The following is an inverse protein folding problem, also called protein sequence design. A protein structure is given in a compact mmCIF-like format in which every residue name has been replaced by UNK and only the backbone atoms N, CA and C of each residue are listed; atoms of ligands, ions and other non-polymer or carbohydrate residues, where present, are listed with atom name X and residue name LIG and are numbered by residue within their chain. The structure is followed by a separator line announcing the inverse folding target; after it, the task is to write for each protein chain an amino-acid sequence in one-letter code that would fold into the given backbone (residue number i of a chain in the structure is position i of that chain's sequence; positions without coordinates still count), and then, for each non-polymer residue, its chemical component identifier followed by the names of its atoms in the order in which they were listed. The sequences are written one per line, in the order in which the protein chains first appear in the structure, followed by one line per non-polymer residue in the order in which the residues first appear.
data_IF_137119409749
#
_entry.id   IF_137119409749
#
_cell.length_a   1.000
_cell.length_b   1.000
_cell.length_c   1.000
_cell.angle_alpha   90.00
_cell.angle_beta   90.00
_cell.angle_gamma   90.00
#
_symmetry.space_group_name_H-M   'P 1'
#
loop_
_entity.id
_entity.type
_entity.pdbx_description
1 polymer ?
#
# COMPACT_ATOMS: atom_id res chain seq x y z
N UNK A 1 -67.43 10.21 44.37
CA UNK A 1 -67.57 11.32 43.85
C UNK A 1 -66.76 11.93 43.42
N UNK A 2 -66.32 11.04 41.95
CA UNK A 2 -67.06 11.71 40.62
C UNK A 2 -66.42 12.97 40.34
N UNK A 3 -66.32 13.20 39.05
CA UNK A 3 -65.36 14.49 37.75
C UNK A 3 -63.99 14.40 37.90
N UNK A 4 -63.31 14.12 36.42
CA UNK A 4 -63.50 14.41 35.22
C UNK A 4 -63.61 15.89 35.26
N UNK A 5 -62.90 16.75 33.84
CA UNK A 5 -62.57 15.99 32.57
C UNK A 5 -61.26 16.60 32.47
N UNK A 6 -60.31 16.25 31.68
CA UNK A 6 -60.84 15.64 29.86
C UNK A 6 -60.66 16.70 28.92
N UNK A 7 -59.29 17.70 28.12
CA UNK A 7 -59.35 17.37 26.64
C UNK A 7 -58.13 17.33 26.23
N UNK A 8 -57.68 16.03 25.55
CA UNK A 8 -58.21 15.32 24.79
C UNK A 8 -57.00 16.65 23.09
N UNK A 9 -56.39 16.48 22.48
CA UNK A 9 -56.06 15.74 21.85
C UNK A 9 -55.01 15.33 20.66
N UNK A 10 -53.50 14.28 20.73
CA UNK A 10 -54.22 14.60 19.01
C UNK A 10 -52.77 13.00 18.96
N UNK A 11 -53.16 11.81 19.04
CA UNK A 11 -52.31 10.26 19.07
C UNK A 11 -51.65 10.53 17.46
N UNK A 12 -50.48 9.79 17.45
CA UNK A 12 -50.23 8.98 16.62
C UNK A 12 -48.82 8.37 16.95
N UNK A 13 -48.65 6.93 17.78
CA UNK A 13 -48.28 5.82 17.36
C UNK A 13 -46.60 5.27 17.50
N UNK A 14 -46.58 5.06 18.02
CA UNK A 14 -45.03 4.41 18.44
C UNK A 14 -45.10 2.81 17.06
N UNK A 15 -44.52 2.11 16.72
CA UNK A 15 -44.35 0.96 16.59
C UNK A 15 -43.10 0.47 17.20
N UNK A 16 -43.03 -0.02 18.50
CA UNK A 16 -41.78 -1.04 18.79
C UNK A 16 -41.65 -2.56 17.49
N UNK A 17 -40.57 -2.45 17.40
CA UNK A 17 -39.57 -3.70 17.09
C UNK A 17 -38.65 -3.86 17.76
N UNK A 18 -38.32 -4.75 18.45
CA UNK A 18 -37.18 -5.98 18.47
C UNK A 18 -36.10 -5.73 18.76
N UNK A 19 -34.97 -7.03 18.89
CA UNK A 19 -33.91 -6.71 19.81
C UNK A 19 -32.53 -5.85 19.42
N UNK A 20 -32.01 -5.10 19.74
CA UNK A 20 -30.68 -4.45 19.64
C UNK A 20 -29.33 -5.80 19.01
N UNK A 21 -29.75 -6.09 17.66
CA UNK A 21 -28.46 -7.17 17.14
C UNK A 21 -27.43 -5.73 16.72
N UNK A 22 -26.96 -5.39 17.69
CA UNK A 22 -25.47 -5.51 17.40
C UNK A 22 -24.62 -5.47 16.18
N UNK A 23 -24.73 -5.69 15.03
CA UNK A 23 -24.96 -5.64 13.56
C UNK A 23 -22.85 -4.92 13.80
N UNK A 24 -21.90 -6.03 14.46
CA UNK A 24 -20.62 -6.06 14.05
C UNK A 24 -20.41 -5.88 12.62
N UNK A 25 -19.95 -4.17 12.45
CA UNK A 25 -19.41 -3.65 11.74
C UNK A 25 -18.52 -4.59 10.79
N UNK A 26 -17.98 -5.20 9.87
CA UNK A 26 -17.01 -5.65 9.68
C UNK A 26 -16.35 -4.61 9.49
N UNK A 27 -14.85 -4.99 10.42
CA UNK A 27 -13.56 -4.16 10.16
C UNK A 27 -13.25 -4.14 8.88
N UNK A 28 -12.98 -3.92 8.26
CA UNK A 28 -12.62 -4.10 6.89
C UNK A 28 -10.97 -3.98 7.18
N UNK A 29 -10.86 -4.84 7.25
CA UNK A 29 -9.31 -4.73 7.06
C UNK A 29 -9.27 -3.86 5.95
N UNK A 30 -8.72 -2.75 5.85
CA UNK A 30 -7.43 -2.48 5.23
C UNK A 30 -6.49 -3.27 4.71
N UNK A 31 -6.47 -4.17 4.27
CA UNK A 31 -5.39 -4.76 3.21
C UNK A 31 -5.50 -3.35 2.03
N UNK A 32 -4.11 -2.94 2.45
CA UNK A 32 -3.52 -1.86 1.64
C UNK A 32 -2.64 -2.84 -0.08
N UNK A 33 -4.24 -3.24 -0.71
CA UNK A 33 -3.98 -3.70 -2.19
C UNK A 33 -2.95 -3.04 -2.74
N UNK A 34 -2.39 -2.59 -2.17
CA UNK A 34 -1.47 -1.41 -2.88
C UNK A 34 -0.16 -2.48 -3.21
N UNK A 35 0.11 -3.01 -4.36
CA UNK A 35 0.94 -3.65 -5.36
C UNK A 35 2.73 -3.54 -4.87
N UNK A 36 3.29 -4.41 -4.26
CA UNK A 36 4.38 -4.64 -3.67
C UNK A 36 5.44 -4.96 -4.86
N UNK A 37 6.27 -4.45 -4.76
CA UNK A 37 7.80 -4.26 -5.74
C UNK A 37 7.95 -5.76 -5.37
N UNK A 38 8.69 -6.51 -6.10
CA UNK A 38 9.48 -7.88 -5.72
C UNK A 38 10.41 -7.97 -4.60
N UNK A 39 11.03 -6.72 -4.69
CA UNK A 39 12.03 -6.22 -3.62
C UNK A 39 11.09 -6.03 -2.26
N UNK A 40 10.20 -5.27 -2.28
CA UNK A 40 9.21 -5.31 -0.77
C UNK A 40 8.67 -7.03 -0.31
N UNK A 41 8.34 -7.58 -1.29
CA UNK A 41 7.40 -9.16 -1.18
C UNK A 41 9.19 -9.85 -0.81
N UNK A 42 10.22 -9.93 -1.15
CA UNK A 42 11.71 -10.39 -0.28
C UNK A 42 11.26 -10.67 0.84
N UNK A 43 11.77 -9.06 1.17
CA UNK A 43 11.94 -8.35 2.37
C UNK A 43 10.88 -8.99 3.41
N UNK A 44 9.57 -9.01 2.91
CA UNK A 44 8.40 -9.32 3.57
C UNK A 44 8.28 -10.97 4.13
N UNK A 45 9.23 -11.60 3.18
CA UNK A 45 8.83 -13.08 3.48
C UNK A 45 9.94 -13.38 4.45
N UNK A 46 11.16 -12.59 4.00
CA UNK A 46 12.33 -12.99 4.92
C UNK A 46 12.19 -12.65 6.78
N UNK A 47 11.11 -11.20 6.94
CA UNK A 47 10.48 -11.05 8.35
C UNK A 47 9.51 -12.09 8.45
N UNK A 48 8.61 -12.52 7.68
CA UNK A 48 7.93 -13.82 7.96
C UNK A 48 8.44 -15.70 8.43
N UNK A 49 9.22 -15.39 7.76
CA UNK A 49 10.27 -16.74 8.24
C UNK A 49 10.85 -16.71 10.07
N UNK A 50 11.45 -15.82 10.05
CA UNK A 50 11.90 -14.81 11.24
C UNK A 50 10.94 -14.97 12.42
N UNK A 51 9.87 -14.85 12.37
CA UNK A 51 8.71 -14.50 13.18
C UNK A 51 8.15 -16.13 13.25
N UNK A 52 8.02 -16.55 11.91
CA UNK A 52 7.43 -18.26 12.00
C UNK A 52 8.66 -18.87 13.21
N UNK A 53 9.85 -19.02 12.76
CA UNK A 53 10.70 -19.85 13.89
C UNK A 53 10.74 -18.69 15.49
N UNK A 54 10.72 -17.55 15.49
CA UNK A 54 10.13 -17.04 17.16
C UNK A 54 9.32 -17.81 17.53
N UNK A 55 8.39 -17.88 16.58
CA UNK A 55 6.77 -18.63 17.25
C UNK A 55 6.73 -20.16 17.49
N UNK A 56 8.01 -20.82 16.54
CA UNK A 56 8.03 -22.59 17.04
C UNK A 56 9.08 -22.34 17.72
N UNK A 57 9.74 -21.31 18.38
CA UNK A 57 10.82 -21.24 19.80
C UNK A 57 9.82 -21.52 20.80
N UNK A 58 8.91 -20.61 20.95
CA UNK A 58 7.97 -19.91 21.69
C UNK A 58 7.00 -21.24 22.31
N UNK A 59 6.57 -22.06 21.23
CA UNK A 59 5.48 -23.16 21.33
C UNK A 59 6.78 -24.61 21.61
N UNK A 60 8.10 -24.48 21.75
CA UNK A 60 8.80 -25.57 22.11
C UNK A 60 9.06 -26.41 20.71
N UNK A 61 8.78 -25.98 19.49
CA UNK A 61 9.36 -26.75 18.86
C UNK A 61 10.23 -27.03 17.93
N UNK A 62 10.76 -25.87 18.52
CA UNK A 62 12.01 -25.54 17.89
C UNK A 62 13.20 -25.19 19.37
N UNK A 63 14.39 -25.78 19.31
CA UNK A 63 15.49 -25.21 20.39
C UNK A 63 15.40 -23.68 20.28
N UNK A 64 16.17 -22.81 21.19
CA UNK A 64 16.85 -21.65 21.06
C UNK A 64 17.57 -21.53 20.04
N UNK A 65 18.40 -22.86 20.07
CA UNK A 65 19.98 -22.67 19.63
C UNK A 65 19.69 -22.40 17.79
N UNK A 66 18.73 -23.40 17.51
CA UNK A 66 17.94 -23.19 16.28
C UNK A 66 17.11 -22.36 15.70
N UNK A 67 16.28 -21.69 16.55
CA UNK A 67 16.20 -20.28 16.54
C UNK A 67 17.07 -19.37 15.96
N UNK A 68 18.23 -18.96 16.70
CA UNK A 68 19.73 -18.25 17.07
C UNK A 68 19.98 -18.38 15.11
N UNK A 69 19.95 -19.75 14.62
CA UNK A 69 20.70 -20.08 13.74
C UNK A 69 19.30 -19.47 12.72
N UNK A 70 18.84 -19.62 13.00
CA UNK A 70 17.42 -19.49 11.55
C UNK A 70 17.79 -17.57 11.43
N UNK A 71 17.73 -16.81 12.83
CA UNK A 71 17.77 -15.51 12.99
C UNK A 71 18.85 -15.04 12.38
N UNK A 72 19.80 -15.60 12.28
CA UNK A 72 21.08 -15.49 11.88
C UNK A 72 20.60 -15.70 10.39
N UNK A 73 20.56 -16.33 9.57
CA UNK A 73 20.61 -16.15 8.11
C UNK A 73 19.32 -15.48 7.63
N UNK A 74 18.29 -15.51 8.40
CA UNK A 74 17.25 -13.77 7.78
C UNK A 74 18.21 -13.04 7.99
N UNK A 75 18.77 -12.72 8.91
CA UNK A 75 19.60 -11.07 8.69
C UNK A 75 20.61 -11.11 7.36
N UNK A 76 21.51 -12.18 7.19
CA UNK A 76 22.26 -12.53 6.05
C UNK A 76 21.15 -12.29 4.76
N UNK A 77 20.14 -12.98 4.50
CA UNK A 77 19.18 -12.87 3.59
C UNK A 77 19.06 -11.95 3.48
N UNK A 78 18.61 -10.43 4.60
CA UNK A 78 18.40 -9.52 4.44
C UNK A 78 19.02 -8.58 4.48
N UNK A 79 20.27 -8.50 4.74
CA UNK A 79 21.68 -7.67 4.30
C UNK A 79 21.82 -7.76 2.87
N UNK A 80 22.22 -9.25 1.98
CA UNK A 80 22.52 -9.28 0.68
C UNK A 80 20.53 -8.56 -0.08
N UNK A 81 19.88 -9.12 0.21
CA UNK A 81 18.73 -8.39 -0.75
C UNK A 81 18.86 -7.02 -0.77
N UNK A 82 19.31 -6.18 0.38
CA UNK A 82 19.42 -4.88 0.39
C UNK A 82 20.53 -4.77 -0.35
N UNK A 83 21.63 -5.17 -0.27
CA UNK A 83 23.01 -4.79 -1.01
C UNK A 83 22.34 -4.96 -2.55
N UNK A 84 21.92 -6.07 -3.18
CA UNK A 84 21.29 -6.28 -4.25
C UNK A 84 20.42 -5.01 -5.04
N UNK A 85 19.61 -4.33 -4.10
CA UNK A 85 18.49 -3.94 -4.50
C UNK A 85 19.45 -1.78 -4.12
N UNK A 86 20.56 -1.97 -3.68
CA UNK A 86 21.51 -0.82 -3.80
C UNK A 86 22.02 -0.59 -4.82
N UNK A 87 22.53 -1.93 -5.60
CA UNK A 87 23.16 -2.01 -6.64
C UNK A 87 22.58 -2.11 -8.14
N UNK A 88 21.76 -2.21 -8.39
CA UNK A 88 20.71 -2.39 -9.26
C UNK A 88 20.30 -0.66 -8.87
N UNK A 89 19.96 -0.06 -8.17
CA UNK A 89 19.63 1.22 -8.07
C UNK A 89 20.93 2.32 -8.54
N UNK A 90 21.98 1.82 -8.43
CA UNK A 90 23.21 2.61 -8.74
C UNK A 90 23.61 2.54 -10.24
N UNK A 91 23.29 1.08 -10.30
CA UNK A 91 23.77 1.10 -11.78
C UNK A 91 22.37 1.53 -12.76
N UNK A 92 21.36 1.60 -12.27
CA UNK A 92 19.78 2.44 -12.71
C UNK A 92 20.36 4.09 -13.00
N UNK A 93 21.14 5.05 -11.99
CA UNK A 93 21.08 6.04 -11.87
C UNK A 93 22.35 6.59 -13.00
N UNK A 94 23.37 5.41 -13.05
CA UNK A 94 24.43 5.46 -13.75
C UNK A 94 23.90 5.65 -15.11
N UNK A 95 22.91 4.71 -15.38
CA UNK A 95 22.34 4.36 -16.81
C UNK A 95 22.26 3.34 -17.59
N UNK A 96 23.24 2.80 -16.86
CA UNK A 96 23.68 1.06 -17.12
C UNK A 96 22.76 -0.18 -17.01
N UNK A 97 21.74 0.27 -16.81
CA UNK A 97 20.45 -0.84 -16.88
C UNK A 97 19.32 -0.37 -17.63
N UNK A 98 18.87 -1.23 -18.45
CA UNK A 98 17.65 -0.68 -18.82
C UNK A 98 16.60 -0.55 -17.82
N UNK A 99 15.32 0.44 -18.53
CA UNK A 99 13.88 0.28 -17.37
C UNK A 99 13.49 -0.80 -17.11
N UNK A 100 13.60 -1.88 -18.45
CA UNK A 100 12.83 -3.48 -18.74
C UNK A 100 13.80 -4.22 -17.66
N UNK A 101 15.00 -3.62 -17.72
CA UNK A 101 16.27 -4.68 -17.04
C UNK A 101 15.74 -4.68 -15.17
N UNK A 102 15.73 -3.04 -15.21
CA UNK A 102 15.18 -2.58 -13.45
C UNK A 102 13.56 -3.38 -13.09
N UNK A 103 12.78 -3.01 -14.01
CA UNK A 103 11.51 -3.63 -14.06
C UNK A 103 11.66 -5.03 -13.46
N UNK A 104 12.23 -5.77 -14.35
CA UNK A 104 12.73 -7.37 -13.94
C UNK A 104 13.50 -7.57 -12.55
N UNK A 105 13.97 -7.10 -12.31
CA UNK A 105 14.87 -7.17 -11.10
C UNK A 105 13.98 -6.76 -9.65
N UNK A 106 13.47 -5.43 -9.93
CA UNK A 106 12.99 -4.45 -8.66
C UNK A 106 11.71 -4.29 -8.59
N UNK A 107 11.22 -4.11 -10.00
CA UNK A 107 9.87 -3.99 -10.13
C UNK A 107 8.46 -4.67 -9.77
N UNK A 108 7.63 -4.47 -9.96
CA UNK A 108 6.55 -5.43 -9.51
C UNK A 108 6.48 -6.57 -10.14
N UNK A 109 5.40 -7.35 -9.78
CA UNK A 109 5.29 -8.86 -10.44
C UNK A 109 4.46 -8.80 -11.65
N UNK A 110 4.22 -9.59 -12.21
CA UNK A 110 3.58 -9.03 -13.67
C UNK A 110 2.11 -8.80 -12.84
N UNK A 111 1.49 -9.54 -12.07
CA UNK A 111 0.20 -9.18 -11.21
C UNK A 111 0.15 -8.00 -10.58
N UNK A 112 1.46 -7.88 -9.98
CA UNK A 112 1.07 -6.69 -9.22
C UNK A 112 1.13 -5.41 -9.72
N UNK A 113 1.99 -5.49 -11.50
CA UNK A 113 2.10 -5.01 -12.34
C UNK A 113 0.82 -3.85 -13.40
N UNK A 114 0.08 -5.49 -13.00
CA UNK A 114 -1.44 -5.03 -13.55
C UNK A 114 -2.38 -4.66 -12.84
N UNK A 115 -2.37 -4.75 -11.65
CA UNK A 115 -2.94 -3.82 -10.90
C UNK A 115 -2.56 -2.32 -10.45
N UNK A 116 -1.05 -1.46 -10.60
CA UNK A 116 -0.74 -0.45 -10.52
C UNK A 116 -0.93 -0.03 -12.02
N UNK A 117 -0.77 -0.72 -13.05
CA UNK A 117 -0.56 -0.27 -14.44
C UNK A 117 -1.50 1.35 -14.67
N UNK A 118 -3.15 0.81 -14.54
CA UNK A 118 -4.05 1.95 -14.45
C UNK A 118 -3.81 3.22 -14.26
N UNK A 119 -3.04 3.43 -12.70
CA UNK A 119 -2.84 4.49 -12.13
C UNK A 119 -1.33 4.85 -12.51
N UNK A 120 -0.79 4.23 -13.04
CA UNK A 120 0.63 5.09 -13.40
C UNK A 120 0.48 5.48 -15.06
N UNK A 121 -0.22 4.81 -15.78
CA UNK A 121 -0.77 5.12 -16.72
C UNK A 121 -1.18 6.21 -16.72
N UNK A 122 -2.37 7.01 -16.31
CA UNK A 122 -3.44 8.02 -15.61
C UNK A 122 -2.05 9.17 -14.98
N UNK A 123 -0.94 8.77 -14.77
CA UNK A 123 0.23 9.83 -14.11
C UNK A 123 0.70 10.28 -15.08
N UNK A 124 1.53 9.19 -16.08
CA UNK A 124 2.16 9.54 -17.18
C UNK A 124 1.49 10.54 -18.11
N UNK A 125 0.20 10.38 -18.23
CA UNK A 125 -1.07 11.02 -19.02
C UNK A 125 -1.04 12.72 -18.22
N UNK A 126 -0.76 12.60 -17.26
CA UNK A 126 -1.06 13.88 -16.01
C UNK A 126 0.71 14.83 -16.55
N UNK A 127 1.52 13.82 -16.33
CA UNK A 127 2.84 14.54 -16.78
C UNK A 127 2.87 15.34 -18.38
N UNK A 128 2.44 14.17 -18.76
CA UNK A 128 2.37 14.36 -20.41
C UNK A 128 1.47 16.13 -20.99
N UNK A 129 0.60 15.97 -20.55
CA UNK A 129 -0.60 17.26 -20.45
C UNK A 129 0.18 18.62 -19.27
N UNK A 130 0.92 18.02 -18.52
CA UNK A 130 1.43 19.10 -17.56
C UNK A 130 2.51 19.91 -18.64
N UNK A 131 3.43 18.69 -19.70
CA UNK A 131 4.75 19.13 -20.01
C UNK A 131 4.25 19.89 -21.32
N UNK A 132 3.56 19.60 -21.95
CA UNK A 132 2.88 20.37 -23.18
C UNK A 132 2.14 21.75 -23.03
N UNK A 133 1.68 21.70 -21.76
CA UNK A 133 1.06 23.57 -21.29
C UNK A 133 2.47 24.12 -21.22
N UNK A 134 3.72 23.70 -20.52
CA UNK A 134 4.58 24.72 -20.21
C UNK A 134 5.42 24.79 -21.64
N UNK A 135 5.38 24.49 -21.98
CA UNK A 135 5.79 24.23 -23.67
C UNK A 135 5.24 25.47 -24.60
N UNK A 136 3.69 25.37 -24.43
CA UNK A 136 2.46 26.56 -25.16
C UNK A 136 3.09 28.34 -24.21
N UNK A 137 3.53 27.94 -23.25
CA UNK A 137 3.77 29.63 -22.05
C UNK A 137 4.84 30.48 -22.52
N UNK A 138 5.92 29.59 -23.04
CA UNK A 138 7.07 29.87 -23.08
C UNK A 138 7.83 30.45 -24.41
N UNK A 139 7.17 30.67 -24.96
CA UNK A 139 6.83 31.01 -26.74
C UNK A 139 6.94 32.87 -26.73
N UNK A 140 6.33 33.39 -26.07
CA UNK A 140 5.44 35.25 -26.36
C UNK A 140 6.10 35.95 -25.70
N UNK A 141 6.86 35.80 -25.10
CA UNK A 141 7.79 36.66 -24.33
C UNK A 141 9.02 37.36 -25.26
N UNK A 142 9.42 37.65 -26.23
CA UNK A 142 10.89 38.41 -26.91
C UNK A 142 10.22 39.56 -27.86
N UNK A 143 9.72 40.13 -28.03
CA UNK A 143 9.58 41.21 -28.50
C UNK A 143 8.81 42.46 -28.19
N UNK A 144 9.60 43.45 -27.45
CA UNK A 144 9.42 44.77 -27.74
C UNK A 144 9.96 45.87 -26.59
N UNK A 145 11.54 45.53 -27.08
CA UNK A 145 12.34 47.19 -25.87
C UNK A 145 13.38 47.30 -26.68
N UNK A 146 13.09 47.94 -27.91
CA UNK A 146 14.57 48.40 -28.45
C UNK A 146 14.24 49.64 -29.39
N UNK A 147 14.35 50.64 -28.58
CA UNK A 147 14.52 52.37 -29.51
C UNK A 147 13.21 53.07 -29.77
#
# INVERSE_FOLDING_TARGET
MSSADNAKGASKSIPQLGPSTSEATPSVQRESNRPRSKHATNMRQIRLDCLAALKRKNTGEITHQEFMRIAHECLERKEEQKAKFRLICERARRGDVSPEEFQREVGHSDEDWEKVRPEAERHAQILVANVKRGRVGTRKNRSSRGH
#
